data_IF_303934732385
#
_entry.id   IF_303934732385
#
_cell.length_a   1.000
_cell.length_b   1.000
_cell.length_c   1.000
_cell.angle_alpha   90.00
_cell.angle_beta   90.00
_cell.angle_gamma   90.00
#
_symmetry.space_group_name_H-M   'P 1'
#
loop_
_entity.id
_entity.type
_entity.pdbx_description
1 polymer ?
#
# COMPACT_ATOMS: atom_id res chain seq x y z
N UNK A 1 9.58 11.42 -1.78
CA UNK A 1 9.45 10.36 -2.31
C UNK A 1 10.60 9.59 -2.59
N UNK A 2 11.49 9.75 -3.59
CA UNK A 2 12.59 8.72 -3.91
C UNK A 2 13.78 8.54 -2.64
N UNK A 3 13.73 9.45 -1.92
CA UNK A 3 14.86 9.34 -0.65
C UNK A 3 14.65 8.20 -0.04
N UNK A 4 13.26 8.29 0.47
CA UNK A 4 12.84 7.38 1.54
C UNK A 4 12.28 5.72 0.87
N UNK A 5 11.97 5.55 -0.50
CA UNK A 5 12.22 4.90 -1.58
C UNK A 5 13.88 3.83 -1.41
N UNK A 6 14.87 4.75 -1.24
CA UNK A 6 15.64 4.43 -1.38
C UNK A 6 16.64 3.87 -0.04
N UNK A 7 16.04 4.17 1.33
CA UNK A 7 16.37 3.99 2.55
C UNK A 7 15.81 2.65 2.50
N UNK A 8 14.13 2.66 2.29
CA UNK A 8 13.34 1.28 2.76
C UNK A 8 14.02 0.34 2.10
N UNK A 9 14.78 0.59 0.49
CA UNK A 9 15.01 -0.46 -0.24
C UNK A 9 16.56 -1.08 0.59
N UNK A 10 17.36 -0.36 1.05
CA UNK A 10 19.06 -0.68 1.57
C UNK A 10 19.21 -0.79 3.04
N UNK A 11 18.18 -0.22 3.53
CA UNK A 11 18.30 -0.14 4.67
C UNK A 11 17.35 -0.78 5.44
N UNK A 12 17.23 -1.25 6.96
CA UNK A 12 16.51 -1.86 7.77
C UNK A 12 15.28 -1.01 8.20
N UNK A 13 13.76 -1.76 7.83
CA UNK A 13 13.12 -1.08 7.90
C UNK A 13 12.25 -0.58 9.24
N UNK A 14 12.37 -1.43 10.54
CA UNK A 14 12.08 -1.02 10.97
C UNK A 14 12.68 0.07 12.31
N UNK A 15 13.96 -0.23 11.77
CA UNK A 15 15.04 0.79 12.83
C UNK A 15 15.19 2.22 12.21
N UNK A 16 15.06 2.08 10.51
CA UNK A 16 15.81 3.47 9.99
C UNK A 16 14.57 3.60 8.78
N UNK A 17 13.92 2.46 8.03
CA UNK A 17 13.07 3.57 7.19
C UNK A 17 11.47 3.98 7.48
N UNK A 18 11.32 3.25 8.69
CA UNK A 18 10.11 3.67 9.22
C UNK A 18 10.18 5.22 10.28
N UNK A 19 11.73 4.99 10.80
CA UNK A 19 11.61 6.64 11.68
C UNK A 19 12.13 7.70 10.45
N UNK A 20 12.33 7.23 9.11
CA UNK A 20 12.71 8.15 7.93
C UNK A 20 11.38 8.88 7.32
N UNK A 21 10.43 7.89 7.53
CA UNK A 21 9.45 8.43 6.57
C UNK A 21 8.54 8.93 7.59
N UNK A 22 8.43 8.76 8.81
CA UNK A 22 7.78 9.65 9.39
C UNK A 22 9.02 10.97 9.71
N UNK A 23 9.92 11.36 10.22
CA UNK A 23 10.48 12.71 10.42
C UNK A 23 10.84 13.13 8.59
N UNK A 24 10.82 12.51 7.51
CA UNK A 24 10.18 13.67 6.27
C UNK A 24 9.18 13.49 5.93
N UNK A 25 7.83 12.68 6.60
CA UNK A 25 6.85 12.74 5.92
C UNK A 25 6.19 13.92 5.96
N UNK A 26 5.62 14.66 5.17
CA UNK A 26 5.17 16.16 4.64
C UNK A 26 3.38 16.19 4.14
N UNK A 27 3.06 15.91 5.81
CA UNK A 27 1.33 15.59 5.40
C UNK A 27 0.71 17.20 4.57
N UNK A 28 1.49 18.22 4.15
CA UNK A 28 1.05 19.21 3.83
C UNK A 28 1.02 18.67 1.80
N UNK A 29 2.08 17.73 1.38
CA UNK A 29 2.04 17.86 -0.06
C UNK A 29 1.77 16.19 -0.17
N UNK A 30 1.64 15.32 1.03
CA UNK A 30 1.43 14.20 0.94
C UNK A 30 -0.01 13.16 1.77
N UNK A 31 -0.45 12.25 0.86
CA UNK A 31 -1.29 11.83 1.66
C UNK A 31 -1.10 10.33 1.93
N UNK A 32 -1.68 9.60 3.08
CA UNK A 32 -1.67 8.40 3.57
C UNK A 32 -3.63 7.80 2.93
N UNK A 33 -3.47 6.46 2.49
CA UNK A 33 -4.56 5.85 1.85
C UNK A 33 -4.18 4.36 2.35
N UNK A 34 -5.83 4.01 3.10
CA UNK A 34 -5.00 2.64 3.19
C UNK A 34 -6.13 1.90 1.86
N UNK A 35 -6.17 0.98 1.15
CA UNK A 35 -6.94 0.68 0.39
C UNK A 35 -7.02 -1.05 0.70
N UNK A 36 -8.28 -1.52 0.32
CA UNK A 36 -9.16 -3.27 0.75
C UNK A 36 -9.68 -3.17 -0.12
N UNK A 37 -9.38 -4.71 -0.62
CA UNK A 37 -10.20 -5.04 -1.64
C UNK A 37 -11.37 -5.42 -1.51
N UNK A 38 -12.43 -5.17 -2.47
CA UNK A 38 -13.83 -5.22 -1.89
C UNK A 38 -14.13 -6.70 -2.27
N UNK A 39 -13.61 -7.71 -3.17
CA UNK A 39 -14.24 -8.66 -3.83
C UNK A 39 -13.23 -10.03 -3.03
N UNK A 40 -12.94 -10.24 -1.91
CA UNK A 40 -12.44 -11.44 -1.88
C UNK A 40 -12.59 -12.94 -2.04
N UNK A 41 -13.95 -13.02 -1.93
CA UNK A 41 -14.62 -14.26 -3.00
C UNK A 41 -14.11 -14.20 -4.48
N UNK A 42 -13.50 -13.16 -5.26
CA UNK A 42 -12.62 -13.25 -6.48
C UNK A 42 -11.32 -13.80 -6.48
N UNK A 43 -10.78 -13.74 -5.28
CA UNK A 43 -9.15 -14.13 -4.75
C UNK A 43 -9.48 -15.56 -5.15
N UNK A 44 -9.03 -16.21 -5.63
CA UNK A 44 -8.95 -17.85 -5.60
C UNK A 44 -8.07 -18.47 -5.37
N UNK A 45 -6.38 -18.34 -6.29
CA UNK A 45 -5.32 -18.91 -5.86
C UNK A 45 -4.63 -17.50 -5.32
N UNK A 46 -3.65 -17.98 -4.31
CA UNK A 46 -2.97 -16.81 -3.76
C UNK A 46 -1.92 -16.16 -4.67
N UNK A 47 -1.20 -16.98 -5.63
CA UNK A 47 -0.06 -16.81 -6.61
C UNK A 47 -1.13 -15.80 -7.65
N UNK A 48 -2.42 -15.89 -8.14
CA UNK A 48 -3.15 -15.25 -8.80
C UNK A 48 -3.83 -13.82 -8.34
N UNK A 49 -3.82 -14.27 -6.72
CA UNK A 49 -3.97 -12.56 -6.30
C UNK A 49 -2.53 -11.87 -6.17
N UNK A 50 -1.76 -12.46 -6.30
CA UNK A 50 0.04 -12.17 -6.37
C UNK A 50 -0.16 -10.97 -7.85
N UNK A 51 -0.41 -11.92 -8.72
CA UNK A 51 -0.54 -11.46 -10.05
C UNK A 51 -0.90 -10.60 -10.61
N UNK A 52 -2.47 -10.37 -9.57
CA UNK A 52 -3.23 -9.27 -9.63
C UNK A 52 -2.95 -7.93 -9.23
N UNK A 53 -2.45 -7.77 -7.98
CA UNK A 53 -1.83 -6.58 -7.63
C UNK A 53 -0.62 -6.12 -8.38
N UNK A 54 0.58 -6.88 -8.75
CA UNK A 54 1.15 -6.60 -9.82
C UNK A 54 0.68 -6.18 -11.27
N UNK A 55 -0.13 -6.92 -11.55
CA UNK A 55 -0.85 -5.77 -13.08
C UNK A 55 -1.17 -4.84 -13.10
N UNK A 56 -1.98 -3.83 -11.33
CA UNK A 56 -2.12 -3.49 -11.38
C UNK A 56 -0.98 -2.12 -11.03
N UNK A 57 0.20 -2.55 -10.49
CA UNK A 57 1.51 -1.80 -10.49
C UNK A 57 1.82 -1.31 -12.21
N UNK A 58 2.37 -2.22 -12.84
CA UNK A 58 2.34 -1.91 -14.31
C UNK A 58 1.45 -1.16 -14.60
N UNK A 59 0.39 -1.05 -14.78
CA UNK A 59 -0.68 -0.22 -15.21
C UNK A 59 -0.30 1.46 -14.58
N UNK A 60 -0.24 1.30 -12.59
CA UNK A 60 0.65 2.68 -12.92
C UNK A 60 1.94 3.08 -12.77
N UNK A 61 2.56 2.39 -13.73
CA UNK A 61 4.31 2.39 -13.43
C UNK A 61 4.29 3.87 -13.98
N UNK A 62 3.55 5.11 -14.34
CA UNK A 62 3.74 6.68 -14.53
C UNK A 62 3.64 7.21 -12.82
N UNK A 63 2.17 6.23 -12.27
CA UNK A 63 2.15 7.03 -11.06
C UNK A 63 3.59 6.90 -10.05
N UNK A 64 4.16 5.79 -10.52
CA UNK A 64 5.51 5.07 -9.16
C UNK A 64 6.33 6.49 -8.68
N UNK A 65 6.63 7.35 -10.06
CA UNK A 65 7.78 8.63 -9.51
C UNK A 65 7.12 9.44 -8.31
N UNK A 66 6.00 9.68 -8.25
CA UNK A 66 5.23 10.41 -6.98
C UNK A 66 4.69 9.75 -6.09
N UNK A 67 4.56 8.30 -6.16
CA UNK A 67 3.65 7.20 -5.36
C UNK A 67 4.29 6.45 -4.39
N UNK A 68 4.25 5.39 -3.41
CA UNK A 68 4.66 4.56 -2.86
C UNK A 68 3.30 3.61 -2.43
N UNK A 69 3.40 2.17 -2.50
CA UNK A 69 2.39 1.39 -1.62
C UNK A 69 3.41 -0.04 -1.31
N UNK A 70 2.90 -0.34 -0.39
CA UNK A 70 3.10 -1.44 0.36
C UNK A 70 1.73 -2.14 0.58
N UNK A 71 1.08 -3.54 -0.73
CA UNK A 71 0.28 -4.25 -0.75
C UNK A 71 0.24 -5.61 -0.29
N UNK A 72 -0.40 -6.04 0.30
CA UNK A 72 -0.20 -7.43 1.37
C UNK A 72 -1.23 -8.57 0.70
N UNK A 73 -0.95 -9.43 0.52
CA UNK A 73 -1.31 -10.22 0.07
C UNK A 73 -1.86 -11.06 1.70
N UNK A 74 -3.44 -11.19 2.05
CA UNK A 74 -3.54 -12.74 3.50
C UNK A 74 -3.82 -13.68 3.30
N UNK A 75 -3.92 -14.17 4.50
CA UNK A 75 -4.72 -15.75 4.03
C UNK A 75 -3.92 -16.66 3.20
N UNK A 76 -5.04 -17.78 2.84
CA UNK A 76 -5.00 -19.41 1.77
C UNK A 76 -5.36 -19.36 1.05
N UNK A 77 -4.87 -20.12 -0.14
CA UNK A 77 -5.75 -20.70 -1.75
C UNK A 77 -7.32 -20.82 -0.83
N UNK A 78 -8.29 -19.96 -1.66
CA UNK A 78 -9.77 -19.72 -1.68
C UNK A 78 -10.12 -19.03 -0.16
N UNK A 79 -9.60 -18.37 0.01
CA UNK A 79 -9.83 -17.54 1.02
C UNK A 79 -8.44 -16.38 1.63
N UNK A 80 -8.30 -16.09 0.35
CA UNK A 80 -7.48 -14.64 0.87
C UNK A 80 -8.05 -13.21 0.93
N UNK A 81 -6.97 -12.42 1.13
CA UNK A 81 -7.53 -10.96 0.94
C UNK A 81 -6.65 -10.07 0.62
N UNK A 82 -6.62 -9.19 0.04
CA UNK A 82 -5.40 -7.88 -0.36
C UNK A 82 -6.13 -6.58 0.52
N UNK A 83 -5.22 -6.16 1.48
CA UNK A 83 -5.01 -4.89 1.08
C UNK A 83 -3.61 -4.23 1.28
N UNK A 84 -3.35 -2.97 1.30
CA UNK A 84 -2.25 -2.24 1.93
C UNK A 84 -2.58 -0.63 1.93
N UNK A 85 -0.78 0.02 2.17
CA UNK A 85 -1.12 1.51 2.34
C UNK A 85 -0.48 1.72 1.03
N UNK A 86 -0.65 3.07 0.44
CA UNK A 86 -0.32 3.79 -0.09
C UNK A 86 -0.26 5.09 -0.02
N UNK A 87 0.77 5.48 -0.28
CA UNK A 87 1.53 6.99 -0.15
C UNK A 87 1.69 7.96 -1.57
N UNK A 88 0.80 8.83 -1.50
CA UNK A 88 0.98 9.97 -3.37
C UNK A 88 1.31 11.23 -2.49
N UNK A 89 1.45 11.80 -3.61
CA UNK A 89 1.53 13.33 -3.53
C UNK A 89 0.00 13.92 -4.03
N UNK A 90 0.01 14.97 -3.15
CA UNK A 90 -1.69 15.51 -3.35
C UNK A 90 -2.52 14.58 -1.89
N UNK A 91 -3.66 15.33 -1.88
CA UNK A 91 -4.92 15.31 -0.97
C UNK A 91 -5.96 14.56 -1.65
N UNK A 92 -6.34 14.39 -2.59
CA UNK A 92 -7.20 13.52 -3.31
C UNK A 92 -6.98 12.25 -4.27
N UNK A 93 -7.87 11.27 -4.19
CA UNK A 93 -7.68 10.49 -4.85
C UNK A 93 -7.10 10.38 -5.94
N UNK A 94 -5.93 9.63 -6.31
CA UNK A 94 -4.89 10.01 -7.31
C UNK A 94 -5.66 9.53 -8.66
N UNK A 95 -6.39 8.34 -8.68
CA UNK A 95 -6.83 7.64 -9.81
C UNK A 95 -8.18 8.67 -10.65
N UNK A 96 -8.44 9.95 -9.89
CA UNK A 96 -9.65 10.13 -10.69
C UNK A 96 -8.93 11.53 -11.44
N UNK A 97 -7.75 11.48 -10.98
CA UNK A 97 -6.55 12.30 -11.82
C UNK A 97 -5.95 12.09 -13.54
N UNK A 98 -6.41 11.13 -13.74
CA UNK A 98 -6.01 10.37 -14.88
C UNK A 98 -6.76 8.98 -15.55
N UNK A 99 -7.48 9.07 -16.31
CA UNK A 99 -8.31 7.80 -16.55
C UNK A 99 -7.50 7.15 -16.67
N UNK A 100 -6.32 6.70 -17.13
CA UNK A 100 -5.26 5.62 -17.52
C UNK A 100 -5.22 5.13 -16.01
N UNK A 101 -5.63 6.20 -14.72
CA UNK A 101 -4.89 4.78 -13.65
C UNK A 101 -6.67 4.45 -12.97
N UNK A 102 -7.43 4.71 -13.29
CA UNK A 102 -8.88 4.27 -13.20
C UNK A 102 -9.44 2.56 -13.43
N UNK A 103 -8.84 2.17 -13.53
CA UNK A 103 -8.79 0.80 -14.33
C UNK A 103 -9.18 -0.22 -13.21
N UNK A 104 -8.54 -0.28 -12.31
CA UNK A 104 -8.54 -1.19 -10.98
C UNK A 104 -8.87 -0.76 -9.48
N UNK A 105 -8.99 0.80 -9.60
CA UNK A 105 -8.83 0.97 -8.20
C UNK A 105 -10.81 1.32 -7.78
N UNK A 106 -11.64 0.92 -8.66
CA UNK A 106 -12.91 0.76 -8.49
C UNK A 106 -13.02 -0.76 -7.27
N UNK A 107 -12.28 -1.84 -7.70
CA UNK A 107 -11.89 -3.09 -6.83
C UNK A 107 -11.53 -2.67 -5.48
N UNK A 108 -11.16 -1.60 -5.23
CA UNK A 108 -10.77 -1.64 -4.00
C UNK A 108 -11.44 -0.59 -3.21
N UNK A 109 -11.36 -0.60 -1.97
CA UNK A 109 -12.05 0.96 -0.84
C UNK A 109 -10.94 1.65 -0.69
N UNK A 110 -11.08 2.78 -0.66
CA UNK A 110 -10.10 4.08 -0.33
C UNK A 110 -10.08 4.33 1.08
N UNK A 111 -9.79 4.64 1.65
CA UNK A 111 -10.03 5.49 3.01
C UNK A 111 -8.58 6.23 3.14
N UNK A 112 -8.82 7.53 3.25
CA UNK A 112 -8.10 8.31 3.62
C UNK A 112 -7.90 8.49 4.98
N UNK A 113 -5.97 8.10 5.40
CA UNK A 113 -5.70 7.96 6.63
C UNK A 113 -4.90 9.63 7.31
N UNK A 114 -5.38 9.38 8.61
CA UNK A 114 -4.84 11.00 8.86
C UNK A 114 -3.41 10.19 10.03
N UNK A 115 -2.16 11.14 9.32
CA UNK A 115 -1.00 10.73 10.18
C UNK A 115 -0.46 11.17 10.99
N UNK A 116 -1.34 12.12 11.56
CA UNK A 116 -1.63 12.54 13.52
C UNK A 116 -2.14 10.80 13.95
N UNK A 117 -2.90 10.73 13.58
CA UNK A 117 -3.64 9.70 14.65
C UNK A 117 -2.68 8.18 14.98
N UNK A 118 -1.98 7.79 15.82
CA UNK A 118 -1.45 7.24 16.70
C UNK A 118 -1.79 5.53 15.68
N UNK A 119 -3.17 5.19 15.41
CA UNK A 119 -3.48 3.98 15.23
C UNK A 119 -3.28 3.50 13.13
N UNK A 120 -3.28 5.40 12.64
CA UNK A 120 -2.42 5.21 11.44
C UNK A 120 -0.90 4.88 11.21
N UNK A 121 -0.12 5.73 12.53
CA UNK A 121 1.29 5.24 12.50
C UNK A 121 1.65 3.49 12.35
N UNK A 122 0.43 2.92 13.75
CA UNK A 122 0.50 1.68 13.62
C UNK A 122 0.59 0.71 12.45
N UNK A 123 -0.74 1.01 11.81
CA UNK A 123 -1.16 0.26 10.28
C UNK A 123 -0.18 0.70 9.19
N UNK A 124 0.44 1.73 9.17
CA UNK A 124 1.72 2.22 8.27
C UNK A 124 3.00 1.63 8.77
N UNK A 125 3.07 1.42 9.84
CA UNK A 125 4.23 0.70 10.08
C UNK A 125 4.57 -0.49 10.04
N UNK A 126 3.19 -1.82 10.32
CA UNK A 126 2.79 -3.44 10.57
C UNK A 126 2.69 -3.37 8.46
N UNK A 127 2.60 -2.79 8.14
CA UNK A 127 2.33 -3.05 6.26
C UNK A 127 3.75 -2.31 5.78
N UNK A 128 3.94 -1.38 6.16
CA UNK A 128 5.83 -1.44 5.64
C UNK A 128 6.67 -2.33 6.17
N UNK A 129 6.66 -3.19 7.14
CA UNK A 129 7.08 -4.24 8.04
C UNK A 129 7.00 -5.60 7.22
N UNK A 130 5.57 -5.53 6.90
CA UNK A 130 4.78 -6.83 6.38
C UNK A 130 4.88 -7.56 7.77
N UNK A 131 5.01 -7.34 9.13
CA UNK A 131 4.40 -7.62 10.40
C UNK A 131 3.68 -6.81 11.03
N UNK A 132 2.73 -7.36 11.92
CA UNK A 132 1.98 -6.66 12.69
C UNK A 132 0.72 -7.64 12.64
N UNK A 133 -0.54 -6.74 13.83
CA UNK A 133 -1.54 -7.51 13.77
C UNK A 133 -2.39 -7.32 13.08
N UNK A 134 -2.79 -7.77 11.66
CA UNK A 134 -3.67 -7.84 10.44
C UNK A 134 -5.38 -8.26 10.73
N UNK A 135 -5.66 -7.85 12.14
CA UNK A 135 -6.95 -7.82 12.48
C UNK A 135 -6.99 -9.75 12.45
N UNK A 136 -6.21 -10.48 12.97
CA UNK A 136 -5.62 -11.74 12.80
C UNK A 136 -5.71 -12.75 11.37
N UNK A 137 -5.73 -11.92 10.39
CA UNK A 137 -5.36 -12.29 8.65
C UNK A 137 -3.88 -12.59 8.61
N UNK A 138 -3.34 -14.32 8.23
CA UNK A 138 -2.53 -14.16 7.98
C UNK A 138 -1.46 -13.73 6.95
N UNK A 139 0.08 -13.41 7.08
CA UNK A 139 0.58 -13.03 6.43
C UNK A 139 0.95 -14.00 5.56
N UNK A 140 0.89 -13.59 3.90
CA UNK A 140 1.46 -14.26 2.71
C UNK A 140 2.31 -13.48 2.19
N UNK A 141 2.03 -12.91 1.05
CA UNK A 141 3.17 -12.30 0.74
C UNK A 141 2.90 -10.52 0.79
N UNK A 142 3.56 -9.70 0.10
CA UNK A 142 3.99 -8.11 0.31
C UNK A 142 4.48 -7.95 -1.05
N UNK A 143 3.80 -6.58 -1.34
CA UNK A 143 4.40 -6.14 -2.87
C UNK A 143 4.49 -4.94 -2.65
N UNK A 144 5.81 -4.28 -2.99
CA UNK A 144 5.80 -2.84 -2.80
C UNK A 144 5.62 -2.24 -4.36
N UNK A 145 5.42 -0.89 -3.89
CA UNK A 145 5.11 -0.24 -5.51
C UNK A 145 5.82 1.07 -5.23
N UNK A 146 7.16 0.84 -5.80
CA UNK A 146 8.09 1.87 -5.28
C UNK A 146 8.36 2.22 -7.21
#
# INVERSE_FOLDING_TARGET
MDAFKRVYSNEDTATKAIPYFWENFDPENYSIWYAEYKYPEDLTLTFMSCNLISGMFQRLEKLKKNAFASVCLFGTDNNSSISGIWIWKGHELVFTLSPDWQIDYESYDWKKLDPADERTKTIVNEYLMWQGDFDGKKFNQGKIFK
#
